data_IF_289717693413
#
_entry.id   IF_289717693413
#
_cell.length_a   1.000
_cell.length_b   1.000
_cell.length_c   1.000
_cell.angle_alpha   90.00
_cell.angle_beta   90.00
_cell.angle_gamma   90.00
#
_symmetry.space_group_name_H-M   'P 1'
#
loop_
_entity.id
_entity.type
_entity.pdbx_description
1 polymer ?
#
# COMPACT_ATOMS: atom_id res chain seq x y z
N UNK A 1 -20.56 97.00 30.23
CA UNK A 1 -20.32 96.45 31.59
C UNK A 1 -20.86 95.04 30.93
N UNK A 2 -20.20 93.92 31.26
CA UNK A 2 -19.90 92.85 32.08
C UNK A 2 -21.10 92.14 33.07
N UNK A 3 -21.18 90.74 32.49
CA UNK A 3 -20.91 89.46 32.80
C UNK A 3 -21.02 88.26 32.22
N UNK A 4 -21.29 87.37 31.57
CA UNK A 4 -20.47 86.09 32.01
C UNK A 4 -21.33 85.63 32.82
N UNK A 5 -21.93 84.13 32.42
CA UNK A 5 -21.49 82.99 33.05
C UNK A 5 -22.01 81.47 32.44
N UNK A 6 -21.73 80.25 32.49
CA UNK A 6 -21.73 79.26 32.09
C UNK A 6 -23.12 78.11 32.66
N UNK A 7 -23.79 77.59 31.72
CA UNK A 7 -24.19 76.08 32.15
C UNK A 7 -24.65 75.36 31.26
N UNK A 8 -24.46 74.35 30.64
CA UNK A 8 -24.69 72.84 30.30
C UNK A 8 -25.80 72.09 30.81
N UNK A 9 -26.72 71.74 29.47
CA UNK A 9 -27.33 70.44 30.02
C UNK A 9 -28.39 70.34 28.48
N UNK A 10 -28.02 68.72 28.19
CA UNK A 10 -29.02 67.66 27.31
C UNK A 10 -29.65 68.34 26.11
N UNK A 11 -29.08 67.74 25.31
CA UNK A 11 -29.37 67.24 23.32
C UNK A 11 -30.16 66.26 23.33
N UNK A 12 -31.34 66.02 22.86
CA UNK A 12 -31.74 65.03 22.36
C UNK A 12 -32.93 65.06 21.25
N UNK A 13 -32.44 64.87 19.49
CA UNK A 13 -33.18 65.30 18.58
C UNK A 13 -33.24 63.68 17.64
N UNK A 14 -34.67 63.67 18.34
CA UNK A 14 -35.16 62.61 17.21
C UNK A 14 -35.22 62.61 15.53
N UNK A 15 -34.49 62.04 15.15
CA UNK A 15 -34.27 62.44 13.70
C UNK A 15 -34.51 61.06 12.86
N UNK A 16 -35.62 60.79 11.94
CA UNK A 16 -36.12 59.27 11.28
C UNK A 16 -35.40 59.78 10.29
N UNK A 17 -34.29 58.25 9.82
CA UNK A 17 -33.72 58.67 9.14
C UNK A 17 -34.37 57.25 8.02
N UNK A 18 -34.99 57.08 6.93
CA UNK A 18 -35.37 56.50 5.99
C UNK A 18 -34.16 55.61 5.52
N UNK A 19 -34.20 54.97 5.17
CA UNK A 19 -33.19 53.59 4.54
C UNK A 19 -33.47 52.92 3.72
N UNK A 20 -32.99 53.50 2.24
CA UNK A 20 -33.56 52.96 0.78
C UNK A 20 -32.38 51.85 0.56
N UNK A 21 -33.35 50.61 1.05
CA UNK A 21 -32.15 49.80 0.50
C UNK A 21 -32.08 48.86 -0.94
N UNK A 22 -30.78 49.72 -1.53
CA UNK A 22 -30.23 49.40 -2.74
C UNK A 22 -30.00 47.76 -2.84
N UNK A 23 -30.42 47.39 -3.28
CA UNK A 23 -30.05 45.90 -3.47
C UNK A 23 -28.96 46.03 -4.35
N UNK A 24 -27.38 46.32 -4.49
CA UNK A 24 -26.15 45.64 -5.65
C UNK A 24 -26.28 43.97 -5.58
N UNK A 25 -26.51 43.78 -6.85
CA UNK A 25 -26.50 42.13 -6.77
C UNK A 25 -25.16 42.31 -7.09
N UNK A 26 -24.13 41.40 -6.43
CA UNK A 26 -22.86 41.47 -6.79
C UNK A 26 -22.52 40.41 -7.85
N UNK A 27 -21.64 40.98 -8.89
CA UNK A 27 -21.12 39.53 -9.75
C UNK A 27 -20.71 38.37 -9.22
N UNK A 28 -21.74 37.64 -8.98
CA UNK A 28 -21.16 36.26 -8.95
C UNK A 28 -20.05 35.96 -9.67
N UNK A 29 -19.05 35.61 -9.89
CA UNK A 29 -17.66 35.21 -10.54
C UNK A 29 -18.11 33.48 -10.59
N UNK A 30 -18.47 32.89 -11.74
CA UNK A 30 -18.58 31.11 -11.35
C UNK A 30 -17.10 31.00 -11.02
N UNK A 31 -17.44 30.11 -10.27
CA UNK A 31 -16.59 29.67 -9.47
C UNK A 31 -16.29 27.66 -10.50
N UNK A 32 -15.47 28.05 -11.19
CA UNK A 32 -14.60 27.20 -11.94
C UNK A 32 -14.18 26.25 -11.53
N UNK A 33 -15.21 25.50 -10.74
CA UNK A 33 -15.04 24.24 -10.04
C UNK A 33 -14.59 23.14 -11.70
N UNK A 34 -13.44 23.25 -12.11
CA UNK A 34 -12.85 22.77 -13.25
C UNK A 34 -11.98 21.33 -12.74
N UNK A 35 -12.34 20.28 -12.54
CA UNK A 35 -11.97 19.22 -11.72
C UNK A 35 -10.52 18.95 -12.24
N UNK A 36 -9.85 18.85 -11.86
CA UNK A 36 -8.35 18.71 -12.42
C UNK A 36 -7.72 17.31 -12.32
N UNK A 37 -7.74 17.15 -14.07
CA UNK A 37 -7.96 16.21 -14.55
C UNK A 37 -5.64 15.26 -14.73
N UNK A 38 -5.14 14.75 -14.18
CA UNK A 38 -3.97 14.30 -14.14
C UNK A 38 -3.85 12.56 -14.62
N UNK A 39 -2.82 12.33 -15.53
CA UNK A 39 -2.72 11.70 -15.62
C UNK A 39 -1.04 11.05 -14.83
N UNK A 40 -1.37 9.77 -15.04
CA UNK A 40 0.30 9.26 -14.31
C UNK A 40 0.51 7.68 -14.75
N UNK A 41 1.90 7.72 -15.28
CA UNK A 41 2.29 6.08 -15.46
C UNK A 41 3.35 5.53 -14.43
N UNK A 42 3.08 3.94 -14.31
CA UNK A 42 3.80 3.27 -13.40
C UNK A 42 3.81 2.02 -13.99
N UNK A 43 4.60 1.23 -13.37
CA UNK A 43 4.65 -0.45 -13.44
C UNK A 43 4.23 -1.11 -12.29
N UNK A 44 3.15 -2.37 -12.14
CA UNK A 44 3.20 -2.99 -11.17
C UNK A 44 2.46 -4.29 -11.73
N UNK A 45 2.01 -5.02 -10.52
CA UNK A 45 2.05 -6.52 -10.78
C UNK A 45 0.05 -6.83 -10.31
N UNK A 46 -0.60 -7.24 -11.41
CA UNK A 46 -1.63 -7.43 -11.19
C UNK A 46 -1.87 -8.57 -10.20
N UNK A 47 -2.63 -8.58 -9.40
CA UNK A 47 -2.71 -9.31 -8.13
C UNK A 47 -4.35 -9.84 -8.24
N UNK A 48 -5.29 -8.96 -8.31
CA UNK A 48 -6.83 -9.70 -8.90
C UNK A 48 -7.10 -8.55 -9.68
N UNK A 49 -8.30 -9.53 -10.41
CA UNK A 49 -9.65 -8.52 -11.43
C UNK A 49 -10.80 -8.95 -10.99
N UNK A 50 -11.55 -8.04 -10.51
CA UNK A 50 -12.99 -8.38 -10.10
C UNK A 50 -13.60 -7.72 -11.34
N UNK A 51 -14.61 -9.20 -12.21
CA UNK A 51 -15.26 -9.18 -13.49
C UNK A 51 -16.43 -8.13 -13.26
N UNK A 52 -17.14 -8.40 -12.23
CA UNK A 52 -18.36 -7.81 -11.64
C UNK A 52 -18.25 -6.36 -11.22
N UNK A 53 -17.56 -6.10 -10.18
CA UNK A 53 -17.28 -4.13 -10.05
C UNK A 53 -16.34 -3.73 -11.66
N UNK A 54 -15.81 -4.21 -12.20
CA UNK A 54 -14.91 -4.13 -13.34
C UNK A 54 -13.87 -3.28 -12.76
N UNK A 55 -13.18 -3.93 -11.95
CA UNK A 55 -11.76 -3.45 -11.05
C UNK A 55 -10.87 -4.17 -11.10
N UNK A 56 -9.48 -3.67 -10.96
CA UNK A 56 -8.22 -4.48 -10.98
C UNK A 56 -7.42 -4.19 -10.02
N UNK A 57 -6.93 -4.91 -9.03
CA UNK A 57 -6.01 -4.57 -8.00
C UNK A 57 -4.46 -4.72 -8.59
N UNK A 58 -3.65 -4.09 -8.36
CA UNK A 58 -2.73 -3.30 -9.00
C UNK A 58 -1.04 -3.32 -7.16
N UNK A 59 -0.41 -4.18 -7.23
CA UNK A 59 0.62 -3.96 -6.60
C UNK A 59 1.24 -2.97 -7.66
N UNK A 60 1.66 -1.54 -7.12
CA UNK A 60 2.39 -0.71 -8.08
C UNK A 60 3.67 -0.71 -7.40
N UNK A 61 4.52 -0.07 -8.50
CA UNK A 61 6.07 0.17 -7.96
C UNK A 61 5.67 1.99 -7.69
N UNK A 62 6.61 3.07 -7.33
CA UNK A 62 6.34 4.26 -7.10
C UNK A 62 5.56 4.74 -8.49
N UNK A 63 4.70 5.18 -8.03
CA UNK A 63 3.82 6.43 -9.15
C UNK A 63 4.16 7.66 -8.82
N UNK A 64 5.41 7.99 -9.87
CA UNK A 64 6.09 9.54 -9.85
C UNK A 64 5.02 10.78 -9.58
N UNK A 65 4.90 11.67 -8.46
CA UNK A 65 4.16 12.41 -8.58
C UNK A 65 2.67 12.23 -7.73
N UNK A 66 2.36 10.98 -7.36
CA UNK A 66 1.08 10.98 -7.20
C UNK A 66 1.14 10.08 -5.84
N UNK A 67 1.45 8.69 -6.26
CA UNK A 67 1.89 8.16 -4.35
C UNK A 67 3.01 6.95 -4.56
N UNK A 68 4.01 6.80 -3.40
CA UNK A 68 4.23 5.49 -2.95
C UNK A 68 4.19 3.84 -3.31
N UNK A 69 4.72 3.41 -3.54
CA UNK A 69 4.46 1.76 -3.78
C UNK A 69 3.28 1.28 -3.01
N UNK A 70 1.82 0.68 -3.28
CA UNK A 70 0.92 0.31 -2.42
C UNK A 70 0.34 -0.61 -3.45
N UNK A 71 -0.85 -1.73 -2.85
CA UNK A 71 -1.74 -2.57 -3.65
C UNK A 71 -2.61 -1.35 -3.91
N UNK A 72 -3.73 -0.83 -4.74
CA UNK A 72 -4.64 -0.08 -5.26
C UNK A 72 -5.55 -1.04 -5.83
N UNK A 73 -6.67 -0.49 -5.41
CA UNK A 73 -8.16 -1.39 -6.62
C UNK A 73 -9.09 -0.60 -7.11
N UNK A 74 -8.73 -0.23 -8.61
CA UNK A 74 -9.28 0.72 -9.21
C UNK A 74 -10.24 0.09 -10.34
N UNK A 75 -11.00 0.54 -10.65
CA UNK A 75 -11.69 0.60 -12.15
C UNK A 75 -11.08 0.87 -13.40
N UNK A 76 -11.51 -0.19 -14.26
CA UNK A 76 -11.32 0.09 -15.47
C UNK A 76 -11.97 1.48 -16.21
N UNK A 77 -11.24 1.72 -16.91
CA UNK A 77 -12.05 3.23 -18.07
C UNK A 77 -12.80 2.64 -19.58
N UNK A 78 -12.25 0.91 -19.06
CA UNK A 78 -13.03 0.70 -20.64
C UNK A 78 -13.17 -0.91 -20.22
N UNK A 79 -13.96 -1.67 -20.34
CA UNK A 79 -14.26 -2.65 -19.75
C UNK A 79 -13.07 -4.18 -20.62
N UNK A 80 -12.75 -3.49 -21.45
CA UNK A 80 -11.90 -4.33 -22.50
C UNK A 80 -10.62 -4.67 -22.13
N UNK A 81 -10.08 -3.57 -20.53
CA UNK A 81 -8.62 -4.03 -20.79
C UNK A 81 -8.72 -4.79 -19.09
N UNK A 82 -10.02 -5.62 -18.73
CA UNK A 82 -9.92 -6.51 -17.77
C UNK A 82 -9.58 -7.96 -18.49
N UNK A 83 -9.86 -7.87 -20.00
CA UNK A 83 -9.18 -9.34 -20.77
C UNK A 83 -7.70 -9.14 -21.33
N UNK A 84 -7.34 -8.36 -21.39
CA UNK A 84 -5.73 -7.59 -21.90
C UNK A 84 -5.07 -8.34 -20.49
N UNK A 85 -5.36 -8.45 -19.58
CA UNK A 85 -4.53 -8.86 -18.07
C UNK A 85 -4.87 -9.81 -16.93
N UNK A 86 -4.16 -10.62 -16.63
CA UNK A 86 -4.19 -11.59 -15.76
C UNK A 86 -3.86 -11.12 -14.38
N UNK A 87 -4.60 -12.15 -13.38
CA UNK A 87 -3.28 -12.18 -11.75
C UNK A 87 -2.06 -12.75 -12.66
N UNK A 88 -1.17 -12.13 -12.00
CA UNK A 88 0.19 -12.32 -11.82
C UNK A 88 1.25 -11.64 -13.33
N UNK A 89 0.14 -10.97 -13.99
CA UNK A 89 1.01 -9.62 -15.05
C UNK A 89 1.83 -9.13 -14.46
N UNK A 90 2.80 -8.89 -14.61
CA UNK A 90 3.77 -7.41 -14.61
C UNK A 90 3.20 -6.42 -15.68
N UNK A 91 2.81 -5.37 -15.59
CA UNK A 91 2.27 -4.30 -16.56
C UNK A 91 3.19 -3.05 -16.32
N UNK A 92 3.39 -2.12 -17.44
CA UNK A 92 3.18 -1.06 -17.46
C UNK A 92 1.40 -0.68 -17.49
N UNK A 93 1.13 0.75 -16.63
CA UNK A 93 -0.11 1.21 -16.70
C UNK A 93 -0.08 2.29 -16.87
N UNK A 94 -1.53 2.61 -17.04
CA UNK A 94 -1.79 4.47 -17.45
C UNK A 94 -2.93 4.70 -16.00
N UNK A 95 -2.83 5.65 -15.31
CA UNK A 95 -4.31 6.13 -14.59
C UNK A 95 -4.53 7.21 -14.88
N UNK A 96 -5.74 7.82 -14.93
CA UNK A 96 -6.42 8.85 -15.22
C UNK A 96 -7.15 9.43 -13.79
N UNK A 97 -6.80 10.25 -12.88
CA UNK A 97 -7.15 11.08 -12.04
C UNK A 97 -7.72 12.32 -12.02
N UNK A 98 -9.71 11.68 -11.99
CA UNK A 98 -10.49 13.22 -11.77
C UNK A 98 -10.51 13.14 -10.06
N UNK A 99 -10.24 14.76 -9.74
CA UNK A 99 -10.34 14.79 -8.21
C UNK A 99 -9.80 13.68 -7.16
N UNK A 100 -10.64 12.90 -6.55
CA UNK A 100 -10.57 11.43 -6.04
C UNK A 100 -10.95 10.60 -6.64
N UNK A 101 -11.22 10.52 -8.38
CA UNK A 101 -11.40 9.14 -8.70
C UNK A 101 -10.31 8.76 -9.68
N UNK A 102 -9.79 7.75 -9.34
CA UNK A 102 -8.98 7.02 -10.28
C UNK A 102 -9.60 5.90 -11.36
N UNK A 103 -8.77 5.57 -12.90
CA UNK A 103 -9.28 4.61 -13.20
C UNK A 103 -7.84 4.26 -13.89
N UNK A 104 -7.82 3.11 -14.54
CA UNK A 104 -7.03 2.68 -15.22
C UNK A 104 -7.15 2.71 -16.60
N UNK A 105 -6.52 3.48 -17.43
CA UNK A 105 -6.49 3.92 -19.08
C UNK A 105 -6.31 2.69 -20.03
N UNK A 106 -4.89 2.05 -19.59
CA UNK A 106 -4.05 1.70 -19.80
C UNK A 106 -3.08 0.49 -19.85
N UNK A 107 -3.24 -1.21 -20.12
CA UNK A 107 -2.07 -1.88 -19.53
C UNK A 107 -0.94 -2.41 -21.04
N UNK A 108 -0.32 -2.56 -20.38
CA UNK A 108 0.89 -2.96 -21.53
C UNK A 108 1.98 -3.99 -20.58
N UNK A 109 1.54 -5.71 -21.22
CA UNK A 109 2.04 -6.26 -19.85
C UNK A 109 3.48 -6.73 -21.01
N UNK A 110 4.46 -6.63 -19.39
CA UNK A 110 6.02 -6.51 -19.80
C UNK A 110 6.03 -7.66 -19.22
N UNK A 111 5.56 -8.44 -18.41
CA UNK A 111 6.18 -9.64 -17.92
C UNK A 111 4.92 -10.42 -17.18
N UNK A 112 5.36 -11.65 -16.31
CA UNK A 112 4.22 -11.99 -15.54
C UNK A 112 5.27 -12.84 -14.59
N UNK A 113 4.80 -12.72 -13.49
CA UNK A 113 5.36 -13.07 -11.71
C UNK A 113 4.33 -13.72 -11.03
N UNK A 114 4.97 -15.50 -10.79
CA UNK A 114 4.15 -15.90 -9.66
C UNK A 114 3.60 -15.18 -8.66
N UNK A 115 1.79 -15.41 -8.70
CA UNK A 115 1.19 -14.88 -7.23
C UNK A 115 1.50 -15.84 -6.16
N UNK A 116 2.34 -15.99 -5.64
CA UNK A 116 3.04 -15.98 -4.50
C UNK A 116 2.25 -15.44 -3.26
N UNK A 117 1.26 -16.71 -2.24
CA UNK A 117 1.03 -16.29 -1.10
C UNK A 117 1.30 -16.97 0.02
N UNK A 118 3.01 -15.97 0.22
CA UNK A 118 4.19 -16.38 0.58
C UNK A 118 3.74 -16.29 2.41
N UNK A 119 2.69 -15.75 3.48
CA UNK A 119 1.90 -15.48 4.50
C UNK A 119 1.35 -17.57 4.63
N UNK A 120 0.57 -17.20 3.33
CA UNK A 120 -0.60 -18.38 3.19
C UNK A 120 0.72 -19.71 2.96
N UNK A 121 1.80 -19.83 2.75
CA UNK A 121 2.39 -20.90 2.67
C UNK A 121 3.76 -21.17 3.96
N UNK A 122 4.02 -19.93 4.64
CA UNK A 122 4.34 -20.01 5.66
C UNK A 122 3.56 -20.90 6.91
N UNK A 123 2.02 -20.14 6.94
CA UNK A 123 0.96 -21.02 7.89
C UNK A 123 0.96 -22.39 7.73
N UNK A 124 0.67 -22.86 6.25
CA UNK A 124 0.21 -24.04 6.14
C UNK A 124 1.70 -25.27 6.00
N UNK A 125 2.54 -24.74 5.55
CA UNK A 125 4.02 -25.16 5.78
C UNK A 125 5.44 -24.84 6.72
N UNK A 126 5.00 -24.13 7.32
CA UNK A 126 6.32 -23.60 8.21
C UNK A 126 5.66 -23.69 9.74
N UNK A 127 4.74 -23.03 10.22
CA UNK A 127 4.39 -22.87 11.21
C UNK A 127 4.06 -23.62 12.30
N UNK A 128 4.10 -24.88 12.26
CA UNK A 128 3.68 -26.17 13.03
C UNK A 128 4.86 -26.34 13.54
N UNK A 129 5.88 -26.04 12.97
CA UNK A 129 7.13 -26.39 13.78
C UNK A 129 7.86 -25.20 14.20
N UNK A 130 7.58 -24.11 13.45
CA UNK A 130 8.73 -22.46 13.42
C UNK A 130 8.01 -21.45 14.22
N UNK A 131 6.07 -21.40 14.61
CA UNK A 131 5.61 -21.08 15.03
C UNK A 131 5.05 -20.16 14.28
N UNK A 132 3.71 -19.75 14.66
CA UNK A 132 3.17 -18.17 13.58
C UNK A 132 3.78 -17.23 13.63
N UNK A 133 4.79 -16.81 14.23
CA UNK A 133 5.18 -15.10 14.31
C UNK A 133 6.81 -15.76 14.44
N UNK A 134 7.26 -17.18 14.35
CA UNK A 134 8.83 -17.59 13.54
C UNK A 134 9.23 -17.80 15.32
N UNK A 135 8.33 -17.63 16.53
CA UNK A 135 8.90 -17.78 17.99
C UNK A 135 9.47 -19.20 18.03
N UNK A 136 9.41 -20.08 17.35
CA UNK A 136 9.93 -21.58 17.46
C UNK A 136 8.53 -22.04 18.40
N UNK A 137 8.86 -23.95 18.37
CA UNK A 137 8.40 -24.82 18.69
C UNK A 137 9.05 -25.73 19.34
N UNK A 138 8.68 -26.83 20.24
CA UNK A 138 9.22 -27.77 20.41
C UNK A 138 9.91 -28.80 19.15
N UNK A 139 9.43 -28.82 18.40
CA UNK A 139 9.86 -29.38 16.68
C UNK A 139 10.51 -28.84 15.94
N UNK A 140 10.76 -27.38 15.74
CA UNK A 140 11.46 -26.46 15.47
C UNK A 140 12.45 -25.17 16.02
N UNK A 141 13.02 -24.92 15.01
CA UNK A 141 13.70 -23.76 16.20
C UNK A 141 13.14 -22.50 15.44
N UNK A 142 13.44 -21.22 16.71
CA UNK A 142 12.69 -19.85 16.79
C UNK A 142 13.80 -19.07 15.10
N UNK A 143 12.84 -18.29 14.40
CA UNK A 143 13.38 -17.32 13.42
C UNK A 143 13.99 -16.45 14.42
N UNK A 144 12.95 -16.15 15.28
CA UNK A 144 13.51 -14.33 15.65
C UNK A 144 14.21 -14.70 16.87
N UNK A 145 15.34 -15.35 17.00
CA UNK A 145 16.18 -15.65 17.90
C UNK A 145 17.45 -16.87 17.63
N UNK A 146 18.66 -16.68 18.27
CA UNK A 146 19.41 -17.31 18.05
C UNK A 146 20.18 -17.44 16.59
N UNK A 147 20.81 -19.02 16.34
CA UNK A 147 21.35 -18.57 14.99
C UNK A 147 20.78 -18.83 14.02
N UNK A 148 19.45 -18.97 13.81
CA UNK A 148 18.63 -18.37 12.73
C UNK A 148 19.03 -16.86 11.91
N UNK A 149 19.53 -16.09 12.86
CA UNK A 149 19.81 -14.54 12.77
C UNK A 149 20.64 -14.08 12.02
N UNK A 150 21.58 -15.22 12.12
CA UNK A 150 22.96 -15.30 11.20
C UNK A 150 23.51 -15.55 9.98
N UNK A 151 22.31 -16.38 9.52
CA UNK A 151 22.41 -17.15 8.28
C UNK A 151 21.54 -16.27 7.25
N UNK A 152 22.52 -16.34 5.74
CA UNK A 152 21.94 -15.28 4.90
C UNK A 152 20.69 -15.52 4.24
N UNK A 153 20.04 -15.07 3.17
CA UNK A 153 18.92 -15.50 2.83
C UNK A 153 18.96 -16.71 1.49
N UNK A 154 19.97 -16.94 1.37
CA UNK A 154 20.68 -18.38 0.34
C UNK A 154 20.46 -19.34 1.25
N UNK A 155 21.15 -18.99 2.52
CA UNK A 155 21.42 -20.39 3.75
C UNK A 155 19.67 -20.79 4.00
N UNK A 156 18.68 -19.94 4.09
CA UNK A 156 17.38 -20.33 4.06
C UNK A 156 17.16 -20.88 3.25
N UNK A 157 16.88 -20.96 2.01
CA UNK A 157 16.55 -21.34 0.68
C UNK A 157 17.12 -22.42 0.30
N UNK A 158 18.41 -22.68 0.20
CA UNK A 158 19.22 -23.96 0.51
C UNK A 158 18.77 -25.07 1.67
N UNK A 159 18.20 -24.53 2.96
CA UNK A 159 17.72 -25.27 3.93
C UNK A 159 16.25 -25.52 3.53
N UNK A 160 15.91 -25.01 3.24
CA UNK A 160 13.98 -24.79 3.60
C UNK A 160 13.92 -25.82 1.82
N UNK A 161 15.04 -25.90 0.64
CA UNK A 161 15.13 -26.94 -0.38
C UNK A 161 15.33 -28.42 -0.47
N UNK A 162 16.50 -28.44 0.53
CA UNK A 162 16.91 -29.74 0.62
C UNK A 162 16.35 -30.54 2.02
N UNK A 163 16.10 -29.27 3.39
CA UNK A 163 16.01 -30.03 4.28
C UNK A 163 17.48 -29.70 5.28
N UNK A 164 16.85 -30.36 6.34
CA UNK A 164 18.47 -30.74 7.13
C UNK A 164 18.50 -31.64 8.05
N UNK A 165 19.78 -32.28 8.32
CA UNK A 165 19.14 -33.73 8.45
C UNK A 165 19.09 -33.95 10.03
N UNK A 166 18.93 -34.97 10.71
CA UNK A 166 17.98 -34.81 11.83
C UNK A 166 18.94 -35.02 13.12
N UNK A 167 19.10 -33.79 14.06
CA UNK A 167 19.42 -33.80 15.22
C UNK A 167 18.75 -33.76 16.52
N UNK A 168 18.95 -34.55 17.42
CA UNK A 168 18.48 -34.87 18.30
C UNK A 168 16.58 -34.95 18.41
N UNK A 169 16.02 -35.53 17.29
CA UNK A 169 14.87 -35.40 16.95
C UNK A 169 14.36 -34.58 16.27
N UNK A 170 14.77 -33.83 15.79
CA UNK A 170 14.58 -32.22 14.95
C UNK A 170 15.05 -32.50 13.83
N UNK A 171 14.39 -32.91 13.14
CA UNK A 171 14.18 -33.07 11.57
C UNK A 171 13.56 -32.10 11.20
N UNK A 172 14.22 -30.85 10.09
CA UNK A 172 13.66 -30.06 8.90
C UNK A 172 13.47 -31.18 7.20
N UNK A 173 12.49 -31.61 7.15
CA UNK A 173 11.85 -31.73 5.86
C UNK A 173 12.55 -30.96 4.78
N UNK A 174 12.67 -31.59 3.57
CA UNK A 174 12.98 -30.89 2.39
C UNK A 174 11.42 -30.40 1.85
N UNK A 175 11.30 -29.43 1.08
CA UNK A 175 9.72 -28.88 0.55
C UNK A 175 10.98 -28.88 -1.05
N UNK A 176 11.64 -29.14 -1.74
CA UNK A 176 11.85 -29.16 -2.92
C UNK A 176 10.94 -29.83 -4.04
N UNK A 177 10.32 -30.91 -3.52
CA UNK A 177 9.17 -31.57 -4.25
C UNK A 177 7.74 -31.70 -3.73
N UNK A 178 7.68 -30.02 -3.20
CA UNK A 178 6.27 -29.71 -2.43
C UNK A 178 6.26 -28.13 -3.24
N UNK A 179 7.00 -27.78 -3.09
CA UNK A 179 6.78 -25.97 -3.04
C UNK A 179 7.87 -25.89 -4.30
N UNK A 180 7.43 -24.72 -5.12
CA UNK A 180 8.60 -24.46 -6.53
C UNK A 180 9.77 -23.36 -5.68
N UNK A 181 10.26 -23.84 -6.48
CA UNK A 181 11.76 -22.74 -6.36
C UNK A 181 11.35 -21.15 -6.04
N UNK A 182 10.73 -20.32 -6.67
CA UNK A 182 9.79 -19.23 -6.47
C UNK A 182 8.72 -19.35 -5.23
N UNK A 183 7.88 -20.11 -4.82
CA UNK A 183 7.27 -20.19 -3.08
C UNK A 183 8.35 -20.55 -2.27
N UNK A 184 10.06 -21.41 -2.32
CA UNK A 184 10.59 -21.05 -1.30
C UNK A 184 11.00 -19.75 -1.23
N UNK A 185 11.68 -19.06 -2.11
CA UNK A 185 12.17 -17.61 -2.27
C UNK A 185 11.38 -16.98 -1.68
N UNK A 186 10.04 -16.60 -2.18
CA UNK A 186 8.87 -16.20 -1.67
C UNK A 186 9.14 -16.15 -0.14
N UNK A 187 8.48 -17.26 0.53
CA UNK A 187 8.51 -17.77 1.81
C UNK A 187 9.65 -17.43 2.95
N UNK A 188 10.83 -17.28 1.97
CA UNK A 188 11.91 -17.13 2.44
C UNK A 188 11.82 -15.54 2.89
N UNK A 189 11.76 -14.66 1.97
CA UNK A 189 12.03 -13.25 1.85
C UNK A 189 10.49 -13.13 2.67
N UNK A 190 9.44 -13.55 2.91
CA UNK A 190 8.63 -13.26 3.98
C UNK A 190 9.00 -13.28 5.57
N UNK A 191 9.88 -14.74 5.88
CA UNK A 191 10.85 -14.64 6.89
C UNK A 191 11.33 -13.43 7.54
N UNK A 192 12.29 -12.75 6.90
CA UNK A 192 13.24 -11.79 6.28
C UNK A 192 12.39 -10.40 6.67
N UNK A 193 11.49 -10.40 5.52
CA UNK A 193 11.03 -8.72 5.46
C UNK A 193 9.91 -8.50 6.64
N UNK A 194 9.28 -9.34 6.99
CA UNK A 194 7.67 -9.78 7.64
C UNK A 194 8.34 -10.24 9.55
N UNK A 195 9.01 -11.33 9.25
CA UNK A 195 8.86 -11.83 10.96
C UNK A 195 10.17 -11.11 11.48
N UNK A 196 10.86 -11.10 10.41
CA UNK A 196 12.33 -10.69 10.87
C UNK A 196 12.79 -9.03 11.43
N UNK A 197 11.95 -8.39 10.70
CA UNK A 197 11.79 -6.94 9.87
C UNK A 197 12.46 -5.61 10.88
N UNK A 198 12.69 -6.13 12.44
CA UNK A 198 12.95 -5.44 13.58
C UNK A 198 14.07 -6.01 13.97
N UNK A 199 14.29 -7.09 13.36
CA UNK A 199 15.22 -7.69 14.28
C UNK A 199 16.89 -7.23 13.95
N UNK A 200 17.73 -7.48 14.47
CA UNK A 200 19.42 -7.24 14.18
C UNK A 200 19.93 -8.48 13.87
N UNK A 201 20.32 -8.41 12.18
CA UNK A 201 20.51 -9.75 11.38
C UNK A 201 22.09 -9.28 10.99
N UNK A 202 22.90 -10.63 11.52
CA UNK A 202 23.89 -10.71 11.32
C UNK A 202 24.49 -11.36 10.12
N UNK A 203 24.25 -10.85 8.73
CA UNK A 203 24.42 -11.18 7.39
C UNK A 203 25.60 -11.38 6.93
N UNK A 204 26.19 -12.57 7.54
CA UNK A 204 27.42 -13.20 7.11
C UNK A 204 28.56 -13.84 7.67
N UNK A 205 27.65 -14.04 8.41
CA UNK A 205 28.36 -15.76 9.69
C UNK A 205 28.66 -16.90 8.82
N UNK A 206 29.36 -16.87 7.49
CA UNK A 206 29.19 -18.55 7.34
C UNK A 206 30.08 -19.21 7.87
N UNK A 207 29.35 -20.39 7.92
CA UNK A 207 29.71 -21.74 8.82
C UNK A 207 30.87 -22.88 8.21
#
# INVERSE_FOLDING_TARGET
MTKNTIKILAVTVFLSAFLVSTCSKLPETPLSNKVETQTYNSVGVVKSIDLESGKVKVDHEDIPGYMSPMEMNEPVADAALLTQVKPGNKVEFEILREGSKVKYTKFHKIGEVALIDAPAIYATSCAECHGDKGQGAPKGIPFTSGHALDHSEADFIKTVTNGKAKKKDKEMPAFRDRLKAEEIAAVVKFVREVIQKDLKRNEGHKH
#
